data_IF_380638778509
#
_entry.id   IF_380638778509
#
_cell.length_a   1.000
_cell.length_b   1.000
_cell.length_c   1.000
_cell.angle_alpha   90.00
_cell.angle_beta   90.00
_cell.angle_gamma   90.00
#
_symmetry.space_group_name_H-M   'P 1'
#
loop_
_entity.id
_entity.type
_entity.pdbx_description
1 polymer ?
#
# COMPACT_ATOMS: atom_id res chain seq x y z
N UNK A 1 -11.07 -15.33 5.62
CA UNK A 1 -9.43 -14.53 5.78
C UNK A 1 -9.92 -13.37 6.06
N UNK A 2 -9.68 -12.43 7.00
CA UNK A 2 -9.57 -10.89 7.14
C UNK A 2 -8.73 -9.96 6.15
N UNK A 3 -9.25 -9.29 5.37
CA UNK A 3 -8.86 -8.08 4.63
C UNK A 3 -8.75 -6.96 5.39
N UNK A 4 -7.22 -6.81 5.48
CA UNK A 4 -6.72 -4.98 6.32
C UNK A 4 -7.01 -4.02 5.18
N UNK A 5 -7.84 -3.19 5.73
CA UNK A 5 -8.06 -1.35 4.60
C UNK A 5 -6.73 -0.93 5.30
N UNK A 6 -6.22 -0.69 4.20
CA UNK A 6 -4.53 0.52 4.42
C UNK A 6 -5.08 1.64 3.77
N UNK A 7 -5.00 3.01 4.64
CA UNK A 7 -5.56 3.96 4.02
C UNK A 7 -4.39 4.36 3.00
N UNK A 8 -4.66 4.92 1.65
CA UNK A 8 -3.49 5.03 0.24
C UNK A 8 -2.48 6.39 0.85
N UNK A 9 -1.52 6.05 1.20
CA UNK A 9 -0.66 7.73 1.53
C UNK A 9 -0.28 8.19 -0.12
N UNK A 10 -0.49 9.38 0.13
CA UNK A 10 0.13 9.70 -1.39
C UNK A 10 2.33 10.37 -1.05
N UNK A 11 2.90 9.87 -1.71
CA UNK A 11 4.41 9.94 -1.18
C UNK A 11 4.36 11.79 -1.09
N UNK A 12 3.84 12.64 -1.65
CA UNK A 12 3.71 14.15 -0.50
C UNK A 12 3.20 14.35 1.28
N UNK A 13 2.37 13.55 1.16
CA UNK A 13 2.09 13.11 3.14
C UNK A 13 3.28 13.14 3.48
N UNK A 14 3.35 13.95 4.40
CA UNK A 14 4.96 13.51 5.46
C UNK A 14 4.87 12.73 6.90
N UNK A 15 3.40 11.87 6.18
CA UNK A 15 3.32 10.42 7.11
C UNK A 15 4.50 9.92 7.32
N UNK A 16 5.33 9.94 8.42
CA UNK A 16 6.02 9.07 9.02
C UNK A 16 5.26 7.49 9.44
N UNK A 17 6.18 6.73 8.78
CA UNK A 17 5.50 5.58 9.30
C UNK A 17 5.64 5.27 10.30
N UNK A 18 4.66 5.01 11.60
CA UNK A 18 4.63 4.38 12.85
C UNK A 18 4.56 3.08 12.75
N UNK A 19 5.39 2.60 14.17
CA UNK A 19 4.95 1.18 14.35
C UNK A 19 3.68 1.11 14.60
N UNK A 20 3.48 -0.32 14.81
CA UNK A 20 1.75 -0.76 14.82
C UNK A 20 0.43 -0.05 13.23
N UNK A 21 1.19 0.42 12.29
CA UNK A 21 0.55 0.31 11.37
C UNK A 21 1.47 0.15 9.99
N UNK A 22 0.45 -0.83 8.99
CA UNK A 22 1.10 -0.55 7.12
C UNK A 22 1.28 0.67 6.91
N UNK A 23 2.09 1.42 6.35
CA UNK A 23 1.78 2.61 5.25
C UNK A 23 2.29 1.88 4.35
N UNK A 24 1.48 2.33 3.04
CA UNK A 24 1.57 1.70 1.73
C UNK A 24 1.78 3.50 0.96
N UNK A 25 2.77 3.77 0.00
CA UNK A 25 2.99 4.17 -0.96
C UNK A 25 3.18 3.82 -2.11
N UNK A 26 2.25 3.85 -2.99
CA UNK A 26 2.02 3.41 -4.25
C UNK A 26 1.98 4.49 -5.69
N UNK A 27 3.00 3.92 -6.25
CA UNK A 27 3.34 4.22 -7.30
C UNK A 27 4.33 3.22 -8.25
N UNK A 28 5.48 3.31 -8.80
CA UNK A 28 5.65 2.29 -9.73
C UNK A 28 5.94 0.90 -8.75
N UNK A 29 5.99 1.28 -7.48
CA UNK A 29 6.52 0.48 -6.36
C UNK A 29 5.59 0.50 -5.22
N UNK A 30 5.83 -0.45 -4.37
CA UNK A 30 4.88 -0.29 -2.92
C UNK A 30 5.92 -0.36 -1.81
N UNK A 31 6.05 0.92 -1.43
CA UNK A 31 6.84 0.29 -0.11
C UNK A 31 5.93 0.54 1.21
N UNK A 32 6.14 -0.68 2.42
CA UNK A 32 5.81 -0.83 3.24
C UNK A 32 6.55 -0.73 4.36
N UNK A 33 5.79 -0.05 5.46
CA UNK A 33 6.34 -0.54 6.82
C UNK A 33 5.37 -1.24 7.16
N UNK A 34 6.58 -2.44 8.16
CA UNK A 34 5.74 -3.65 8.66
C UNK A 34 5.12 -3.04 10.10
N UNK A 35 4.18 -3.37 10.70
CA UNK A 35 3.56 -2.43 12.03
C UNK A 35 4.01 -3.23 13.25
N UNK A 36 4.72 -4.74 13.34
CA UNK A 36 5.00 -5.23 14.36
C UNK A 36 6.58 -4.64 14.39
N UNK A 37 7.47 -5.05 13.54
CA UNK A 37 9.26 -5.03 13.81
C UNK A 37 9.28 -3.86 13.30
N UNK A 38 8.95 -2.98 12.40
CA UNK A 38 9.11 -1.35 12.11
C UNK A 38 9.96 -1.89 10.74
N UNK A 39 9.93 -2.82 10.55
CA UNK A 39 11.08 -2.78 9.35
C UNK A 39 10.26 -2.40 7.85
N UNK A 40 11.02 -1.59 6.96
CA UNK A 40 10.84 -0.58 5.72
C UNK A 40 11.48 -1.05 4.49
N UNK A 41 10.50 -1.64 3.35
CA UNK A 41 10.96 -2.07 2.04
C UNK A 41 10.58 -1.66 1.40
N UNK A 42 10.46 -2.12 -0.31
CA UNK A 42 9.86 -2.13 -0.99
C UNK A 42 9.44 -3.28 -1.64
N UNK A 43 7.79 -4.31 -2.08
CA UNK A 43 7.11 -4.77 -2.26
C UNK A 43 6.82 -4.95 -3.63
N UNK A 44 7.34 -5.88 -4.32
CA UNK A 44 6.76 -6.52 -5.90
C UNK A 44 5.66 -7.04 -5.62
N UNK A 45 4.15 -6.01 -6.07
CA UNK A 45 2.96 -6.35 -5.29
C UNK A 45 2.00 -5.64 -6.66
N UNK A 46 1.92 -6.29 -7.10
CA UNK A 46 0.17 -5.74 -8.30
C UNK A 46 -0.99 -5.33 -7.55
N UNK A 47 -1.24 -3.96 -7.82
CA UNK A 47 -2.32 -3.44 -7.18
C UNK A 47 -3.92 -3.74 -8.03
N UNK A 48 -4.95 -3.74 -7.93
CA UNK A 48 -5.56 -4.30 -8.15
C UNK A 48 -6.73 -3.27 -8.40
N UNK A 49 -7.35 -2.83 -9.40
CA UNK A 49 -8.90 -1.76 -9.71
C UNK A 49 -9.25 -1.31 -8.35
N UNK A 50 -9.86 -2.25 -7.57
CA UNK A 50 -10.23 -1.94 -6.00
C UNK A 50 -9.47 -1.71 -5.07
N UNK A 51 -8.34 -1.94 -5.51
CA UNK A 51 -6.94 -1.29 -3.95
C UNK A 51 -6.77 -2.63 -3.69
N UNK A 52 -7.04 -3.44 -4.11
CA UNK A 52 -7.03 -4.99 -3.44
C UNK A 52 -5.40 -5.41 -3.68
N UNK A 53 -4.27 -5.78 -2.80
CA UNK A 53 -2.79 -6.30 -3.05
C UNK A 53 -2.49 -7.50 -3.50
N UNK A 54 -1.74 -8.02 -4.20
CA UNK A 54 -1.41 -9.19 -4.63
C UNK A 54 0.21 -9.47 -5.10
N UNK A 55 0.89 -10.27 -4.63
CA UNK A 55 0.17 -11.23 -3.04
C UNK A 55 0.11 -10.92 -2.13
N UNK A 56 -0.11 -11.34 -0.99
CA UNK A 56 -0.56 -11.07 0.01
C UNK A 56 0.83 -9.93 0.32
N UNK A 57 0.49 -8.87 1.56
CA UNK A 57 1.94 -8.22 2.18
C UNK A 57 2.95 -9.10 3.43
N UNK A 58 3.93 -9.42 2.87
CA UNK A 58 4.18 -10.05 3.58
C UNK A 58 5.78 -8.98 4.31
N UNK A 59 6.21 -9.46 5.89
CA UNK A 59 7.10 -8.04 5.97
C UNK A 59 8.85 -8.96 5.30
N UNK A 60 9.53 -7.53 5.01
CA UNK A 60 10.69 -7.34 4.03
C UNK A 60 11.98 -8.11 4.99
N UNK A 61 11.61 -7.77 6.82
CA UNK A 61 12.74 -8.79 7.50
C UNK A 61 12.18 -9.96 8.01
N UNK A 62 11.04 -10.58 7.36
CA UNK A 62 10.41 -12.30 7.64
C UNK A 62 10.10 -12.38 8.86
N UNK A 63 9.84 -11.29 9.87
CA UNK A 63 9.54 -11.16 11.50
C UNK A 63 7.90 -12.21 11.19
N UNK A 64 7.23 -13.06 10.60
CA UNK A 64 6.39 -13.53 10.59
C UNK A 64 5.03 -12.91 10.47
N UNK A 65 5.05 -11.82 10.02
CA UNK A 65 3.53 -10.43 9.75
C UNK A 65 3.59 -10.90 8.07
N UNK A 66 2.27 -11.31 8.26
CA UNK A 66 1.76 -11.63 6.77
C UNK A 66 0.34 -11.72 6.92
N UNK A 67 -0.43 -10.63 6.07
CA UNK A 67 -1.81 -10.02 5.58
C UNK A 67 -1.98 -10.25 4.22
N UNK A 68 -3.32 -10.74 3.80
CA UNK A 68 -3.97 -9.92 3.04
C UNK A 68 -4.48 -8.30 2.98
N UNK A 69 -4.06 -7.31 1.82
CA UNK A 69 -4.88 -6.11 2.15
C UNK A 69 -5.37 -5.20 0.85
N UNK A 70 -6.02 -4.21 1.38
CA UNK A 70 -6.48 -3.65 -0.05
C UNK A 70 -6.53 -2.20 0.69
N UNK A 71 -5.57 -1.32 -0.59
CA UNK A 71 -5.49 -0.27 -0.34
C UNK A 71 -6.95 0.52 -0.19
N UNK A 72 -7.54 1.07 1.14
CA UNK A 72 -8.79 1.70 0.47
C UNK A 72 -8.54 3.61 0.02
N UNK A 73 -8.94 4.10 -0.92
CA UNK A 73 -9.18 5.19 -1.74
C UNK A 73 -8.29 5.35 -3.04
N UNK A 74 -7.74 4.10 -2.79
CA UNK A 74 -7.20 3.94 -4.26
C UNK A 74 -7.50 4.49 -5.74
N UNK A 75 -8.49 4.44 -5.69
CA UNK A 75 -9.61 4.69 -6.87
C UNK A 75 -9.66 5.59 -7.22
N UNK A 76 -9.85 6.36 -6.08
CA UNK A 76 -9.71 7.95 -6.01
C UNK A 76 -8.13 9.05 -6.74
N UNK A 77 -7.45 8.30 -6.33
CA UNK A 77 -6.06 8.49 -6.73
C UNK A 77 -5.23 7.97 -8.38
N UNK A 78 -5.95 7.19 -8.27
CA UNK A 78 -5.63 6.77 -10.05
C UNK A 78 -6.47 7.25 -11.30
N UNK A 79 -7.54 7.42 -10.56
CA UNK A 79 -8.66 8.04 -11.54
C UNK A 79 -7.55 9.61 -12.04
N UNK A 80 -7.07 10.15 -11.37
CA UNK A 80 -6.12 11.49 -11.41
C UNK A 80 -5.05 11.41 -12.77
N UNK A 81 -4.32 10.27 -12.37
CA UNK A 81 -3.58 9.64 -14.36
C UNK A 81 -4.11 9.43 -15.33
N UNK A 82 -5.24 9.41 -15.58
CA UNK A 82 -5.59 9.18 -16.81
C UNK A 82 -6.65 9.78 -17.46
N UNK A 83 -6.64 11.43 -16.52
CA UNK A 83 -7.58 12.77 -16.98
C UNK A 83 -7.08 13.07 -18.05
N UNK A 84 -5.83 12.36 -19.02
CA UNK A 84 -5.73 13.49 -20.65
C UNK A 84 -7.27 12.73 -21.25
N UNK A 85 -7.97 13.77 -20.85
CA UNK A 85 -8.79 14.87 -22.09
C UNK A 85 -9.32 14.50 -23.52
N UNK A 86 -10.90 14.40 -22.77
CA UNK A 86 -11.57 14.53 -24.03
C UNK A 86 -12.22 15.99 -24.14
N UNK A 87 -11.67 16.53 -25.02
CA UNK A 87 -11.95 17.70 -25.83
C UNK A 87 -12.06 17.85 -27.01
#
# INVERSE_FOLDING_TARGET
MAIYDIPYADWESRWKPTKGTWTIFAGKYVKVSCPDCGAFGNLDHTVADDGTLNPSLVCPEECGFHVFARLVDYQQHTSKTEGGGSA
#
